data_IF_277269362696
#
_entry.id   IF_277269362696
#
_cell.length_a   1.000
_cell.length_b   1.000
_cell.length_c   1.000
_cell.angle_alpha   90.00
_cell.angle_beta   90.00
_cell.angle_gamma   90.00
#
_symmetry.space_group_name_H-M   'P 1'
#
loop_
_entity.id
_entity.type
_entity.pdbx_description
1 polymer ?
#
# COMPACT_ATOMS: atom_id res chain seq x y z
N UNK A 1 10.87 4.68 -7.55
CA UNK A 1 9.62 4.19 -8.39
C UNK A 1 9.93 3.09 -9.77
N UNK A 2 11.02 3.51 -10.67
CA UNK A 2 11.35 2.77 -11.78
C UNK A 2 11.73 1.83 -10.91
N UNK A 3 13.00 1.54 -10.61
CA UNK A 3 13.68 0.67 -9.68
C UNK A 3 12.78 -0.96 -9.17
N UNK A 4 11.47 -0.08 -8.66
CA UNK A 4 10.56 -1.28 -8.02
C UNK A 4 9.80 -1.77 -9.07
N UNK A 5 9.77 -1.37 -10.03
CA UNK A 5 8.98 -2.05 -11.33
C UNK A 5 9.80 -2.96 -12.11
N UNK A 6 11.47 -2.82 -12.03
CA UNK A 6 11.82 -3.84 -12.45
C UNK A 6 11.47 -4.97 -11.28
N UNK A 7 11.24 -5.21 -10.49
CA UNK A 7 10.63 -6.67 -9.53
C UNK A 7 10.04 -6.92 -10.41
N UNK A 8 8.92 -6.53 -10.72
CA UNK A 8 7.64 -7.28 -11.82
C UNK A 8 8.47 -7.47 -13.16
N UNK A 9 9.45 -7.71 -13.32
CA UNK A 9 10.25 -7.95 -14.69
C UNK A 9 10.74 -9.31 -14.68
N UNK A 10 11.15 -9.53 -13.12
CA UNK A 10 12.28 -10.44 -12.65
C UNK A 10 10.69 -11.42 -12.22
N UNK A 11 10.02 -10.92 -11.57
CA UNK A 11 8.68 -12.20 -10.55
C UNK A 11 7.83 -12.07 -10.80
N UNK A 12 6.78 -12.95 -10.92
CA UNK A 12 5.55 -12.96 -11.02
C UNK A 12 4.88 -12.37 -9.32
N UNK A 13 4.37 -11.48 -8.79
CA UNK A 13 3.73 -10.90 -8.02
C UNK A 13 2.65 -11.42 -6.96
N UNK A 14 2.30 -12.59 -6.68
CA UNK A 14 0.95 -12.88 -6.32
C UNK A 14 0.26 -12.05 -5.45
N UNK A 15 1.24 -10.91 -4.32
CA UNK A 15 0.61 -10.30 -3.54
C UNK A 15 1.99 -9.06 -3.38
N UNK A 16 1.16 -8.01 -3.39
CA UNK A 16 1.85 -6.92 -2.45
C UNK A 16 1.65 -5.94 -1.31
N UNK A 17 2.34 -7.03 -0.49
CA UNK A 17 1.72 -6.54 1.03
C UNK A 17 2.81 -4.91 1.32
N UNK A 18 1.84 -3.58 1.65
CA UNK A 18 2.39 -2.62 1.37
C UNK A 18 2.23 -1.75 2.63
N UNK A 19 2.84 -1.22 3.52
CA UNK A 19 3.18 -0.31 4.47
C UNK A 19 2.01 0.93 4.10
N UNK A 20 1.55 1.01 4.14
CA UNK A 20 0.60 2.38 3.64
C UNK A 20 0.35 3.75 5.00
N UNK A 21 -0.61 4.64 5.12
CA UNK A 21 -0.85 5.32 6.19
C UNK A 21 -0.32 6.94 5.87
N UNK A 22 0.24 6.93 4.83
CA UNK A 22 1.03 8.47 4.65
C UNK A 22 1.59 9.26 5.96
N UNK A 23 2.71 8.30 6.44
CA UNK A 23 2.66 8.96 7.55
C UNK A 23 3.59 10.03 7.34
N UNK A 24 3.44 10.97 7.97
CA UNK A 24 4.57 12.57 7.91
C UNK A 24 5.06 12.61 9.15
N UNK A 25 6.51 12.88 9.27
CA UNK A 25 7.10 13.30 10.57
C UNK A 25 7.88 15.04 10.28
N UNK A 26 7.65 15.98 11.38
CA UNK A 26 8.28 16.98 11.46
C UNK A 26 9.44 16.92 11.91
N UNK A 27 10.77 17.64 10.86
CA UNK A 27 11.84 17.36 11.11
C UNK A 27 12.13 18.71 11.86
N UNK A 28 13.50 18.69 12.89
CA UNK A 28 14.18 19.82 13.72
C UNK A 28 15.41 20.58 12.57
N UNK A 29 15.94 21.71 12.73
CA UNK A 29 15.31 22.92 13.32
C UNK A 29 13.92 23.33 12.69
N UNK A 30 13.08 23.94 13.30
CA UNK A 30 11.84 24.76 12.60
C UNK A 30 12.28 25.88 12.02
N UNK A 31 11.60 26.49 11.31
CA UNK A 31 10.94 25.56 10.09
C UNK A 31 10.63 24.79 9.38
N UNK A 32 11.14 23.77 9.13
CA UNK A 32 11.29 22.67 8.43
C UNK A 32 10.07 21.95 7.69
N UNK A 33 10.15 21.41 6.21
CA UNK A 33 8.99 20.77 6.10
C UNK A 33 8.85 19.30 6.62
N UNK A 34 7.53 19.34 6.78
CA UNK A 34 6.96 17.58 7.17
C UNK A 34 7.70 16.99 6.03
N UNK A 35 8.44 15.66 5.87
CA UNK A 35 8.79 14.34 5.36
C UNK A 35 7.86 13.44 5.44
N UNK A 36 7.13 13.15 4.30
CA UNK A 36 6.53 11.85 4.37
C UNK A 36 7.33 10.52 4.15
N UNK A 37 7.35 9.82 5.41
CA UNK A 37 7.56 8.42 5.25
C UNK A 37 7.63 7.53 5.57
N UNK A 38 6.23 7.10 5.01
CA UNK A 38 5.13 6.04 4.27
C UNK A 38 4.77 5.79 3.08
N UNK A 39 4.18 5.35 2.11
CA UNK A 39 3.25 5.31 1.04
C UNK A 39 2.17 5.87 1.69
N UNK A 40 1.18 6.56 0.52
CA UNK A 40 -0.04 7.09 0.22
C UNK A 40 -0.82 6.41 -0.64
N UNK A 41 -1.88 5.84 -0.66
CA UNK A 41 -2.84 4.94 -1.34
C UNK A 41 -2.72 5.21 -3.01
N UNK A 42 -2.07 6.55 -3.41
CA UNK A 42 -2.25 6.85 -4.89
C UNK A 42 -0.74 6.31 -5.54
N UNK A 43 0.54 6.25 -4.44
CA UNK A 43 1.25 5.80 -4.47
C UNK A 43 1.71 4.25 -4.90
N UNK A 44 0.57 3.96 -3.85
CA UNK A 44 0.40 2.02 -3.65
C UNK A 44 -0.21 1.96 -4.61
N UNK A 45 -1.23 2.15 -5.26
CA UNK A 45 -2.02 1.93 -6.72
C UNK A 45 -1.03 1.90 -7.89
N UNK A 46 -0.16 2.94 -8.15
CA UNK A 46 0.76 3.43 -9.12
C UNK A 46 1.93 1.85 -8.69
N UNK A 47 2.52 1.81 -7.87
CA UNK A 47 3.29 0.44 -7.57
C UNK A 47 2.63 -0.28 -8.07
N UNK A 48 1.41 -0.67 -7.80
CA UNK A 48 0.34 -2.11 -8.16
C UNK A 48 0.72 -2.34 -9.40
N UNK A 49 0.46 -1.43 -10.32
CA UNK A 49 0.30 -1.49 -11.26
C UNK A 49 1.72 -1.48 -12.04
N UNK A 50 2.68 -0.75 -11.90
CA UNK A 50 4.27 -0.97 -12.03
C UNK A 50 4.58 -2.54 -11.93
N UNK A 51 4.23 -3.20 -10.84
CA UNK A 51 5.25 -4.62 -10.33
C UNK A 51 4.11 -5.55 -10.92
N UNK A 52 2.76 -5.17 -11.62
CA UNK A 52 1.76 -5.94 -12.29
C UNK A 52 1.81 -7.49 -10.60
N UNK A 53 1.61 -6.41 -10.09
CA UNK A 53 0.80 -7.80 -8.56
C UNK A 53 -0.44 -8.31 -9.34
N UNK A 54 -1.09 -9.32 -8.29
CA UNK A 54 -2.46 -9.93 -8.80
C UNK A 54 -3.28 -8.86 -7.42
N UNK A 55 -2.62 -8.94 -6.02
CA UNK A 55 -3.41 -7.83 -4.97
C UNK A 55 -2.51 -7.20 -4.53
N UNK A 56 -3.17 -6.20 -3.55
CA UNK A 56 -2.74 -5.58 -2.89
C UNK A 56 -3.42 -5.78 -1.36
N UNK A 57 -2.18 -5.90 -0.51
CA UNK A 57 -2.20 -5.96 1.11
C UNK A 57 -2.35 -5.07 1.78
N UNK A 58 -2.61 -4.01 2.26
CA UNK A 58 -2.76 -2.66 2.88
C UNK A 58 -2.41 -3.29 4.31
N UNK A 59 -1.20 -2.53 4.86
CA UNK A 59 -1.11 -2.75 6.24
C UNK A 59 -0.58 -1.04 6.40
N UNK A 60 -0.94 -1.08 8.58
CA UNK A 60 -0.18 -0.03 8.80
C UNK A 60 -0.85 1.06 8.49
N UNK A 61 -2.39 1.18 8.52
CA UNK A 61 -3.16 2.78 7.71
C UNK A 61 -3.81 2.81 8.90
N UNK A 62 -3.85 2.02 10.20
CA UNK A 62 -5.26 1.89 11.49
C UNK A 62 -4.12 2.50 12.88
N UNK A 63 -2.91 2.01 13.03
CA UNK A 63 -2.72 1.72 14.12
C UNK A 63 -1.88 2.80 14.93
N UNK A 64 -1.61 3.72 14.59
CA UNK A 64 -1.06 5.36 14.49
C UNK A 64 -1.49 6.84 14.31
N UNK A 65 -1.62 7.37 15.54
CA UNK A 65 -2.26 8.69 15.48
C UNK A 65 -1.36 9.65 14.66
N UNK A 66 -0.15 9.23 13.56
CA UNK A 66 0.72 10.17 12.57
C UNK A 66 -0.02 9.70 11.69
N UNK A 67 -1.00 8.82 11.58
CA UNK A 67 -1.44 8.27 9.99
C UNK A 67 -2.52 9.47 9.38
N UNK A 68 -2.38 9.91 8.34
CA UNK A 68 -3.40 10.82 7.85
C UNK A 68 -4.37 10.31 6.97
N UNK A 69 -4.01 8.52 6.60
CA UNK A 69 -5.22 7.67 5.86
C UNK A 69 -5.37 6.75 6.66
N UNK A 70 -6.36 6.53 6.43
CA UNK A 70 -6.78 5.81 7.52
C UNK A 70 -7.65 4.60 6.34
N UNK A 71 -8.49 3.22 7.06
CA UNK A 71 -9.21 2.09 6.75
C UNK A 71 -10.08 3.32 5.26
N UNK A 72 -11.07 4.00 5.34
CA UNK A 72 -12.08 3.85 4.80
C UNK A 72 -11.44 5.30 3.77
N UNK A 73 -10.36 6.32 3.87
CA UNK A 73 -10.04 7.35 2.74
C UNK A 73 -9.16 6.51 2.24
N UNK A 74 -8.42 5.64 2.73
CA UNK A 74 -7.70 4.75 1.86
C UNK A 74 -8.63 3.63 0.70
N UNK A 75 -9.35 3.42 1.24
CA UNK A 75 -10.24 2.85 0.01
C UNK A 75 -11.35 3.59 -0.95
N UNK A 76 -11.73 4.72 -0.46
CA UNK A 76 -11.85 5.38 -1.40
C UNK A 76 -10.82 5.75 -2.63
N UNK A 77 -9.57 6.12 -1.71
CA UNK A 77 -8.71 6.47 -2.74
C UNK A 77 -8.66 5.60 -4.04
N UNK A 78 -8.52 4.19 -3.34
CA UNK A 78 -8.54 2.95 -4.21
C UNK A 78 -9.36 2.80 -5.15
N UNK A 79 -10.77 3.32 -4.89
CA UNK A 79 -11.96 3.11 -5.85
C UNK A 79 -11.65 4.43 -6.83
N UNK A 80 -11.28 5.45 -6.67
CA UNK A 80 -10.76 6.68 -7.15
C UNK A 80 -9.75 5.82 -8.40
N UNK A 81 -8.97 5.26 -7.88
CA UNK A 81 -7.18 4.59 -8.73
C UNK A 81 -7.90 3.31 -9.29
N UNK A 82 -9.17 2.70 -9.41
CA UNK A 82 -9.56 1.76 -10.09
C UNK A 82 -8.94 0.25 -9.61
N UNK A 83 -8.60 0.13 -8.62
CA UNK A 83 -7.68 -0.84 -7.63
C UNK A 83 -8.32 -1.36 -6.52
N UNK A 84 -9.53 -1.05 -6.12
CA UNK A 84 -10.18 -1.63 -5.14
C UNK A 84 -10.83 -2.72 -5.06
N UNK A 85 -10.90 -3.56 -5.91
CA UNK A 85 -11.35 -4.41 -6.61
C UNK A 85 -10.14 -5.71 -6.00
N UNK A 86 -8.68 -5.73 -6.37
CA UNK A 86 -7.64 -6.13 -5.55
C UNK A 86 -7.31 -6.34 -4.30
N UNK A 87 -7.97 -5.46 -4.33
CA UNK A 87 -7.24 -5.05 -2.27
C UNK A 87 -7.87 -6.33 -1.80
N UNK A 88 -7.11 -6.53 -0.94
CA UNK A 88 -7.58 -7.59 0.19
C UNK A 88 -7.03 -7.32 1.67
N UNK A 89 -8.34 -6.50 2.13
CA UNK A 89 -8.46 -6.22 3.90
C UNK A 89 -7.93 -7.34 4.52
N UNK A 90 -7.38 -7.06 5.55
CA UNK A 90 -6.79 -8.16 6.46
C UNK A 90 -7.56 -7.90 7.77
N UNK A 91 -8.55 -9.01 8.59
CA UNK A 91 -8.46 -8.31 9.74
C UNK A 91 -7.77 -8.90 10.71
N UNK A 92 -7.36 -8.49 11.71
CA UNK A 92 -6.23 -8.74 12.60
C UNK A 92 -6.54 -10.20 13.40
N UNK A 93 -5.40 -11.24 13.22
CA UNK A 93 -4.95 -12.30 13.53
C UNK A 93 -6.07 -13.49 13.12
N UNK A 94 -6.55 -13.18 11.78
CA UNK A 94 -7.42 -13.86 10.77
C UNK A 94 -6.73 -13.88 9.71
N UNK A 95 -6.37 -15.76 9.09
CA UNK A 95 -5.52 -15.61 7.86
C UNK A 95 -6.55 -15.37 6.71
N UNK A 96 -5.35 -15.37 5.32
CA UNK A 96 -6.40 -15.47 4.24
C UNK A 96 -5.51 -15.88 3.29
N UNK A 97 -5.99 -16.97 2.02
CA UNK A 97 -5.35 -17.52 1.21
C UNK A 97 -4.97 -16.67 -0.28
N UNK A 98 -4.26 -16.58 -0.73
CA UNK A 98 -4.00 -15.49 -1.96
C UNK A 98 -3.85 -16.74 -3.29
N UNK A 99 -3.17 -17.79 -2.83
CA UNK A 99 -2.82 -18.57 -3.87
C UNK A 99 -3.66 -19.97 -3.64
N UNK A 100 -4.38 -20.65 -4.54
CA UNK A 100 -4.67 -22.18 -4.29
C UNK A 100 -3.14 -22.67 -5.52
N UNK A 101 -2.94 -23.71 -4.83
CA UNK A 101 -2.26 -24.77 -5.84
C UNK A 101 -3.19 -25.31 -7.08
N UNK A 102 -2.77 -24.94 -8.32
CA UNK A 102 -3.44 -25.75 -9.35
C UNK A 102 -3.32 -26.91 -9.35
N UNK A 103 -4.03 -27.90 -8.88
CA UNK A 103 -4.11 -29.18 -9.41
C UNK A 103 -4.09 -30.09 -10.82
#
# INVERSE_FOLDING_TARGET
MEELAAIGQQFHIAAAIMNLGEACVQLEPLPAPKVQITMGGKQAARLFRDIKADCIVPMHYDAWDHFTQHGEVLAEVFESEGVLDQVKWLKPGEPIQILTAES
#
